data_IF_449989856980
#
_entry.id   IF_449989856980
#
_cell.length_a   1.000
_cell.length_b   1.000
_cell.length_c   1.000
_cell.angle_alpha   90.00
_cell.angle_beta   90.00
_cell.angle_gamma   90.00
#
_symmetry.space_group_name_H-M   'P 1'
#
loop_
_entity.id
_entity.type
_entity.pdbx_description
1 polymer ?
#
# COMPACT_ATOMS: atom_id res chain seq x y z
N UNK A 1 4.86 -31.05 -0.42
CA UNK A 1 6.18 -31.96 -0.45
C UNK A 1 7.20 -30.40 -1.14
N UNK A 2 7.93 -29.61 -0.22
CA UNK A 2 8.42 -28.23 -0.37
C UNK A 2 9.19 -28.20 1.05
N UNK A 3 9.85 -28.72 1.45
CA UNK A 3 10.72 -27.82 2.70
C UNK A 3 11.30 -26.77 2.86
N UNK A 4 10.93 -25.92 3.34
CA UNK A 4 11.49 -24.74 3.80
C UNK A 4 12.83 -24.69 4.82
N UNK A 5 13.96 -25.09 4.03
CA UNK A 5 15.04 -24.61 5.09
C UNK A 5 15.48 -23.42 5.80
N UNK A 6 15.65 -23.84 6.54
CA UNK A 6 16.05 -22.59 8.14
C UNK A 6 17.26 -22.23 7.12
N UNK A 7 17.91 -20.65 6.44
CA UNK A 7 18.82 -20.32 6.72
C UNK A 7 19.01 -19.39 7.75
N UNK A 8 19.91 -20.04 9.00
CA UNK A 8 20.77 -18.96 9.60
C UNK A 8 21.89 -17.86 9.18
N UNK A 9 21.40 -16.53 9.42
CA UNK A 9 22.77 -15.62 9.40
C UNK A 9 23.73 -15.90 10.25
N UNK A 10 25.25 -15.12 10.00
CA UNK A 10 26.52 -15.92 10.85
C UNK A 10 26.38 -15.38 12.03
N UNK A 11 24.96 -14.43 12.41
CA UNK A 11 24.74 -14.07 13.57
C UNK A 11 23.97 -14.33 14.61
N UNK A 12 23.23 -15.91 13.96
CA UNK A 12 22.52 -16.76 14.68
C UNK A 12 20.66 -16.41 14.84
N UNK A 13 20.31 -15.44 14.21
CA UNK A 13 18.95 -14.99 14.09
C UNK A 13 18.46 -15.73 13.17
N UNK A 14 16.92 -16.01 13.62
CA UNK A 14 16.36 -17.08 13.38
C UNK A 14 15.15 -15.85 12.31
N UNK A 15 16.24 -15.53 11.07
CA UNK A 15 15.23 -14.62 10.11
C UNK A 15 14.65 -15.17 9.28
N UNK A 16 13.41 -14.94 9.95
CA UNK A 16 11.77 -15.22 8.80
C UNK A 16 12.81 -14.10 7.62
N UNK A 17 12.47 -14.54 6.48
CA UNK A 17 12.27 -13.73 5.64
C UNK A 17 10.73 -13.93 5.07
N UNK A 18 10.16 -13.03 6.05
CA UNK A 18 8.56 -13.06 5.80
C UNK A 18 8.70 -11.47 4.64
N UNK A 19 8.03 -12.15 3.84
CA UNK A 19 7.62 -11.60 2.53
C UNK A 19 6.37 -10.13 3.43
N UNK A 20 6.50 -9.47 3.86
CA UNK A 20 6.34 -7.90 4.34
C UNK A 20 4.69 -7.35 3.21
N UNK A 21 3.59 -8.05 2.94
CA UNK A 21 2.77 -7.45 1.91
C UNK A 21 1.95 -6.65 3.06
N UNK A 22 1.82 -5.45 2.31
CA UNK A 22 0.96 -4.18 2.64
C UNK A 22 0.27 -4.35 2.20
N UNK A 23 -1.06 -4.36 2.21
CA UNK A 23 -2.56 -4.23 1.59
C UNK A 23 -2.85 -3.03 1.92
N UNK A 24 -3.13 -1.72 0.68
CA UNK A 24 -3.99 -0.44 0.67
C UNK A 24 -5.13 -0.65 0.05
N UNK A 25 -6.33 -0.32 1.34
CA UNK A 25 -7.62 -0.28 0.44
C UNK A 25 -8.16 1.31 0.10
N UNK A 26 -8.70 1.21 -1.37
CA UNK A 26 -8.89 2.49 -1.60
C UNK A 26 -10.75 2.54 -2.08
N UNK A 27 -11.19 3.44 -0.82
CA UNK A 27 -13.09 3.78 -1.36
C UNK A 27 -12.94 4.65 -2.49
N UNK A 28 -12.04 5.41 -3.08
CA UNK A 28 -12.28 5.76 -4.96
C UNK A 28 -12.03 5.08 -5.78
N UNK A 29 -12.73 5.10 -6.51
CA UNK A 29 -12.66 4.33 -7.51
C UNK A 29 -12.18 4.95 -8.62
N UNK A 30 -12.22 6.20 -8.47
CA UNK A 30 -11.03 7.33 -9.12
C UNK A 30 -9.28 6.79 -9.06
N UNK A 31 -9.48 7.25 -7.69
CA UNK A 31 -8.18 7.33 -7.32
C UNK A 31 -7.45 5.81 -7.38
N UNK A 32 -8.22 4.41 -7.39
CA UNK A 32 -7.79 3.49 -7.35
C UNK A 32 -6.84 3.16 -9.19
N UNK A 33 -8.51 3.71 -10.26
CA UNK A 33 -7.69 3.69 -11.20
C UNK A 33 -6.18 4.56 -11.99
N UNK A 34 -6.34 5.78 -10.91
CA UNK A 34 -5.00 6.48 -11.32
C UNK A 34 -3.71 5.71 -11.07
N UNK A 35 -3.87 4.78 -9.89
CA UNK A 35 -2.84 3.98 -8.79
C UNK A 35 -2.55 2.82 -10.22
N UNK A 36 -3.74 1.99 -10.78
CA UNK A 36 -3.33 1.43 -11.86
C UNK A 36 -3.05 1.86 -13.20
N UNK A 37 -3.39 2.64 -13.44
CA UNK A 37 -3.05 3.45 -14.94
C UNK A 37 -2.38 4.55 -14.75
N UNK A 38 -1.08 5.04 -14.93
CA UNK A 38 -0.27 6.24 -14.58
C UNK A 38 -0.69 7.16 -15.83
N UNK A 39 -1.10 6.89 -17.02
CA UNK A 39 -1.70 7.62 -17.94
C UNK A 39 -2.80 8.39 -17.86
N UNK A 40 -3.33 7.70 -16.77
CA UNK A 40 -5.04 8.73 -16.11
C UNK A 40 -4.59 9.27 -15.05
N UNK A 41 -3.23 9.58 -14.32
CA UNK A 41 -3.14 10.50 -13.14
C UNK A 41 -2.89 12.04 -14.12
N UNK A 42 -3.84 12.89 -13.37
CA UNK A 42 -3.92 13.88 -13.28
C UNK A 42 -2.17 14.71 -13.38
N UNK A 43 -1.76 15.46 -14.22
CA UNK A 43 -0.58 15.98 -14.12
C UNK A 43 -0.25 17.18 -12.89
N UNK A 44 -1.16 17.46 -12.57
CA UNK A 44 -1.13 18.33 -11.40
C UNK A 44 -0.38 17.33 -10.34
N UNK A 45 -0.52 16.52 -10.22
CA UNK A 45 -0.56 15.72 -8.95
C UNK A 45 0.70 15.04 -9.21
N UNK A 46 1.58 14.61 -10.20
CA UNK A 46 2.68 14.02 -10.37
C UNK A 46 3.73 14.31 -9.35
N UNK A 47 3.80 14.95 -8.65
CA UNK A 47 4.45 15.41 -7.11
C UNK A 47 4.42 14.23 -6.69
N UNK A 48 3.27 14.38 -6.04
CA UNK A 48 2.31 13.31 -5.09
C UNK A 48 2.27 12.00 -5.36
N UNK A 49 2.27 11.66 -6.88
CA UNK A 49 2.19 10.29 -6.84
C UNK A 49 3.99 9.92 -6.63
N UNK A 50 5.11 10.66 -6.86
CA UNK A 50 6.54 10.67 -7.44
C UNK A 50 6.76 10.26 -5.69
N UNK A 51 6.50 10.59 -4.74
CA UNK A 51 6.82 10.41 -3.51
C UNK A 51 5.29 9.45 -2.87
N UNK A 52 4.61 9.18 -3.33
CA UNK A 52 4.05 7.69 -2.91
C UNK A 52 4.90 6.70 -3.54
N UNK A 53 5.33 6.81 -4.68
CA UNK A 53 6.04 5.72 -5.12
C UNK A 53 7.50 5.62 -4.24
N UNK A 54 7.62 6.50 -4.14
CA UNK A 54 9.26 6.79 -2.82
C UNK A 54 8.74 5.83 -1.92
N UNK A 55 7.90 6.30 -1.24
CA UNK A 55 7.34 5.77 -0.22
C UNK A 55 7.69 3.90 -0.03
N UNK A 56 6.79 3.85 -1.49
CA UNK A 56 6.01 2.38 -1.57
C UNK A 56 7.74 1.26 -1.90
N UNK A 57 8.64 2.24 -2.71
CA UNK A 57 10.09 1.40 -2.26
C UNK A 57 10.76 1.30 -1.24
N UNK A 58 9.92 2.12 -0.15
CA UNK A 58 10.91 1.83 0.92
C UNK A 58 10.22 0.50 1.80
N UNK A 59 9.04 0.47 1.56
CA UNK A 59 7.89 -0.54 2.36
C UNK A 59 7.68 -1.69 2.16
N UNK A 60 8.40 -2.02 1.04
CA UNK A 60 8.36 -3.55 0.23
C UNK A 60 7.41 -4.20 -0.44
N UNK A 61 6.38 -5.25 -0.19
CA UNK A 61 5.51 -5.24 -1.07
C UNK A 61 4.16 -4.79 -0.66
N UNK A 62 3.37 -3.97 -2.13
CA UNK A 62 2.19 -3.41 -1.92
C UNK A 62 1.32 -3.79 -2.81
N UNK A 63 0.56 -3.86 -1.87
CA UNK A 63 -1.03 -4.35 -2.74
C UNK A 63 -2.21 -3.41 -2.81
N UNK A 64 -3.00 -3.13 -3.99
CA UNK A 64 -3.71 -2.05 -4.09
C UNK A 64 -4.94 -2.68 -4.36
N UNK A 65 -6.26 -2.77 -3.12
CA UNK A 65 -7.45 -3.11 -3.34
C UNK A 65 -8.98 -1.79 -3.47
N UNK A 66 -9.73 -2.39 -4.39
CA UNK A 66 -10.84 -1.23 -4.31
C UNK A 66 -11.48 -1.84 -2.74
N UNK A 67 -12.01 -0.65 -1.89
CA UNK A 67 -12.97 -1.60 -1.16
C UNK A 67 -14.25 -2.25 -1.50
N UNK A 68 -14.82 -2.77 -0.55
CA UNK A 68 -15.69 -3.18 -0.82
C UNK A 68 -17.07 -1.49 -0.04
N UNK A 69 -18.36 -1.54 -0.56
CA UNK A 69 -19.28 -0.71 -0.06
C UNK A 69 -19.18 -0.77 1.72
N UNK A 70 -19.20 0.51 1.97
CA UNK A 70 -18.39 0.70 3.58
C UNK A 70 -16.91 0.47 3.93
N UNK A 71 -16.78 -0.70 3.44
CA UNK A 71 -15.16 -1.41 4.21
C UNK A 71 -14.30 -0.28 4.16
N UNK A 72 -14.13 1.12 3.78
CA UNK A 72 -13.55 2.28 3.90
C UNK A 72 -13.89 3.31 4.64
N UNK A 73 -14.80 2.98 5.95
CA UNK A 73 -15.77 3.76 6.65
C UNK A 73 -15.19 4.56 7.73
N UNK A 74 -14.42 3.52 8.40
CA UNK A 74 -13.78 3.93 9.69
C UNK A 74 -12.53 4.95 9.01
N UNK A 75 -11.76 5.31 7.19
CA UNK A 75 -10.90 6.01 7.10
C UNK A 75 -11.64 7.31 6.96
N UNK A 76 -13.11 7.91 6.07
CA UNK A 76 -13.87 8.11 5.45
C UNK A 76 -13.73 9.21 7.01
N UNK A 77 -14.17 8.67 8.10
CA UNK A 77 -14.97 9.05 9.35
C UNK A 77 -13.97 9.53 10.07
N UNK A 78 -12.53 9.58 9.69
CA UNK A 78 -11.11 10.14 10.26
C UNK A 78 -10.85 11.50 9.37
N UNK A 79 -10.91 11.18 8.10
CA UNK A 79 -11.17 12.20 6.98
C UNK A 79 -11.91 13.11 7.30
N UNK A 80 -12.92 12.69 7.16
CA UNK A 80 -14.03 14.02 7.96
C UNK A 80 -13.96 14.41 8.87
N UNK A 81 -13.48 13.76 10.12
CA UNK A 81 -13.34 14.89 11.42
C UNK A 81 -12.04 15.40 11.39
N UNK A 82 -11.35 15.34 10.11
CA UNK A 82 -9.96 15.90 10.24
C UNK A 82 -9.95 17.31 9.33
N UNK A 83 -11.06 17.42 8.66
CA UNK A 83 -11.49 18.56 7.50
C UNK A 83 -11.96 19.25 8.65
N UNK A 84 -13.12 19.06 9.52
CA UNK A 84 -13.80 19.95 10.20
C UNK A 84 -12.99 21.06 11.20
N UNK A 85 -11.64 20.62 11.20
CA UNK A 85 -10.52 20.89 12.28
C UNK A 85 -10.46 22.89 11.46
#
# INVERSE_FOLDING_TARGET
MGCGGVLRDEEGNIGCRGISLTIVEIGSLVAYNWLLNKDKRPWSQQTTFADMERRLACVGEVAFSKAEWHGNEMAETLASVGINR
#
